data_IF_500672836798
#
_entry.id   IF_500672836798
#
_cell.length_a   1.000
_cell.length_b   1.000
_cell.length_c   1.000
_cell.angle_alpha   90.00
_cell.angle_beta   90.00
_cell.angle_gamma   90.00
#
_symmetry.space_group_name_H-M   'P 1'
#
loop_
_entity.id
_entity.type
_entity.pdbx_description
1 polymer ?
#
# COMPACT_ATOMS: atom_id res chain seq x y z
N UNK A 1 4.17 -12.00 6.08
CA UNK A 1 4.45 -11.76 5.40
C UNK A 1 3.26 -11.34 4.22
N UNK A 2 3.57 -11.06 3.34
CA UNK A 2 2.75 -10.99 2.05
C UNK A 2 1.01 -11.63 1.99
N UNK A 3 1.49 -12.68 1.99
CA UNK A 3 0.43 -13.41 1.88
C UNK A 3 -0.64 -13.40 3.37
N UNK A 4 0.02 -12.64 4.33
CA UNK A 4 -1.26 -12.56 5.63
C UNK A 4 -2.06 -11.65 5.26
N UNK A 5 -1.60 -10.51 4.88
CA UNK A 5 -2.21 -9.45 4.14
C UNK A 5 -3.50 -9.77 3.00
N UNK A 6 -2.92 -10.66 2.17
CA UNK A 6 -4.17 -10.90 1.39
C UNK A 6 -5.74 -11.47 2.37
N UNK A 7 -5.04 -12.37 3.36
CA UNK A 7 -5.84 -12.81 4.28
C UNK A 7 -7.16 -11.82 4.91
N UNK A 8 -6.63 -10.89 5.38
CA UNK A 8 -6.86 -9.44 5.61
C UNK A 8 -7.97 -8.70 4.72
N UNK A 9 -7.21 -8.66 3.91
CA UNK A 9 -8.70 -8.51 2.13
C UNK A 9 -9.54 -8.98 2.54
N UNK A 10 -9.10 -10.27 2.49
CA UNK A 10 -11.05 -11.32 2.11
C UNK A 10 -12.17 -11.00 3.37
N UNK A 11 -11.41 -10.50 4.45
CA UNK A 11 -11.70 -10.53 6.04
C UNK A 11 -12.84 -9.14 5.36
N UNK A 12 -12.33 -8.37 4.83
CA UNK A 12 -12.45 -6.72 4.59
C UNK A 12 -13.41 -6.35 3.96
N UNK A 13 -13.13 -7.61 2.22
CA UNK A 13 -14.45 -7.43 1.54
C UNK A 13 -15.42 -8.48 2.05
N UNK A 14 -15.04 -9.24 2.40
CA UNK A 14 -16.76 -10.71 2.61
C UNK A 14 -17.62 -9.12 3.86
N UNK A 15 -18.80 -9.81 2.57
CA UNK A 15 -20.04 -9.15 3.31
C UNK A 15 -20.41 -7.63 3.52
N UNK A 16 -19.11 -7.18 2.56
CA UNK A 16 -19.52 -5.71 2.76
C UNK A 16 -20.07 -5.27 1.39
N UNK A 17 -21.23 -4.37 1.85
CA UNK A 17 -22.46 -3.96 1.07
C UNK A 17 -22.13 -2.46 0.75
N UNK A 18 -21.31 -1.73 1.04
CA UNK A 18 -20.32 -0.42 0.21
C UNK A 18 -19.66 -0.73 -0.62
N UNK A 19 -19.22 0.63 -0.85
CA UNK A 19 -17.65 0.68 -1.65
C UNK A 19 -16.80 0.54 -1.19
N UNK A 20 -15.96 0.06 -1.59
CA UNK A 20 -14.10 -0.17 -1.13
C UNK A 20 -13.39 0.37 -1.87
N UNK A 21 -12.58 1.53 -0.97
CA UNK A 21 -11.55 1.81 -1.87
C UNK A 21 -10.28 1.76 -1.19
N UNK A 22 -9.39 1.26 -1.50
CA UNK A 22 -7.80 0.90 -1.38
C UNK A 22 -6.69 1.93 -1.58
N UNK A 23 -6.25 1.83 -0.89
CA UNK A 23 -4.88 3.27 -1.00
C UNK A 23 -3.75 2.29 -0.59
N UNK A 24 -2.42 2.15 -1.71
CA UNK A 24 -1.57 1.32 -1.22
C UNK A 24 -0.17 2.17 -1.88
N UNK A 25 0.83 1.88 -1.44
CA UNK A 25 2.10 2.31 -2.46
C UNK A 25 1.94 1.51 -3.95
N UNK A 26 2.07 2.57 -4.69
CA UNK A 26 2.18 1.61 -6.43
C UNK A 26 2.82 0.87 -6.83
N UNK A 27 4.22 1.07 -6.22
CA UNK A 27 5.51 0.12 -6.24
C UNK A 27 4.91 -1.48 -5.89
N UNK A 28 3.76 -1.51 -5.11
CA UNK A 28 4.13 -2.77 -4.41
C UNK A 28 2.89 -3.63 -5.45
N UNK A 29 3.67 -4.30 -6.46
CA UNK A 29 2.50 -4.99 -7.32
C UNK A 29 1.64 -6.24 -6.76
N UNK A 30 2.60 -7.27 -5.96
CA UNK A 30 1.60 -8.09 -5.20
C UNK A 30 0.56 -7.78 -4.23
N UNK A 31 0.37 -6.53 -3.86
CA UNK A 31 -0.39 -6.19 -3.12
C UNK A 31 -1.48 -5.73 -3.99
N UNK A 32 -1.64 -5.03 -4.99
CA UNK A 32 -2.16 -4.57 -5.78
C UNK A 32 -3.03 -6.08 -6.82
N UNK A 33 -2.26 -6.69 -6.91
CA UNK A 33 -2.67 -8.27 -7.57
C UNK A 33 -3.55 -8.88 -6.26
N UNK A 34 -3.64 -8.81 -5.15
CA UNK A 34 -4.24 -9.11 -4.38
C UNK A 34 -5.64 -8.53 -4.10
N UNK A 35 -5.52 -7.39 -4.27
CA UNK A 35 -6.56 -6.21 -3.99
C UNK A 35 -7.69 -7.01 -5.26
N UNK A 36 -6.93 -7.15 -6.44
CA UNK A 36 -7.39 -7.32 -8.05
C UNK A 36 -8.34 -8.57 -7.51
N UNK A 37 -7.49 -9.69 -7.38
CA UNK A 37 -7.80 -10.95 -6.73
C UNK A 37 -9.29 -10.97 -5.75
N UNK A 38 -8.94 -10.53 -4.19
CA UNK A 38 -10.48 -10.20 -4.08
C UNK A 38 -11.09 -9.82 -3.98
N UNK A 39 -11.56 -8.49 -4.56
CA UNK A 39 -12.07 -7.58 -5.78
C UNK A 39 -13.04 -8.47 -6.82
N UNK A 40 -12.61 -9.67 -7.65
CA UNK A 40 -13.12 -10.02 -8.28
C UNK A 40 -13.54 -11.23 -7.45
N UNK A 41 -13.13 -11.86 -6.83
CA UNK A 41 -13.63 -13.34 -5.97
C UNK A 41 -15.01 -12.77 -5.52
N UNK A 42 -15.10 -11.37 -5.09
CA UNK A 42 -16.65 -10.73 -4.45
C UNK A 42 -17.43 -10.20 -5.43
N UNK A 43 -17.23 -10.63 -6.51
CA UNK A 43 -18.02 -10.24 -8.00
C UNK A 43 -17.81 -8.21 -7.84
N UNK A 44 -16.32 -7.55 -7.65
CA UNK A 44 -16.79 -6.06 -7.46
C UNK A 44 -15.66 -6.01 -8.98
N UNK A 45 -16.17 -5.22 -9.90
CA UNK A 45 -15.00 -4.45 -10.72
C UNK A 45 -13.89 -3.23 -10.26
N UNK A 46 -12.98 -3.20 -10.55
CA UNK A 46 -12.34 -2.82 -10.01
C UNK A 46 -11.52 -1.27 -10.89
N UNK A 47 -12.10 0.00 -10.14
CA UNK A 47 -11.25 1.13 -10.93
C UNK A 47 -10.19 1.56 -10.15
N UNK A 48 -9.34 2.34 -11.11
CA UNK A 48 -7.92 2.66 -10.76
C UNK A 48 -7.81 4.09 -10.85
N UNK A 49 -7.11 5.31 -9.96
CA UNK A 49 -7.17 6.26 -10.00
C UNK A 49 -5.64 7.01 -9.38
N UNK A 50 -5.10 7.57 -9.75
CA UNK A 50 -3.60 8.15 -9.64
C UNK A 50 -2.72 7.93 -10.41
N UNK A 51 -2.34 9.08 -11.18
CA UNK A 51 -1.50 8.87 -12.29
C UNK A 51 0.05 7.69 -12.42
N UNK A 52 0.51 7.59 -11.20
CA UNK A 52 1.50 6.58 -10.80
C UNK A 52 1.11 4.93 -10.55
N UNK A 53 -0.40 4.51 -9.79
CA UNK A 53 -0.98 3.86 -9.90
C UNK A 53 -1.47 3.15 -11.05
N UNK A 54 -2.07 3.82 -11.93
CA UNK A 54 -2.55 3.61 -13.19
C UNK A 54 -1.24 2.79 -14.41
N UNK A 55 0.11 3.77 -13.89
CA UNK A 55 1.15 3.85 -14.52
C UNK A 55 2.12 2.43 -14.37
N UNK A 56 2.19 1.98 -12.71
CA UNK A 56 2.26 1.13 -12.44
C UNK A 56 1.65 -0.47 -12.73
N UNK A 57 0.33 -0.66 -12.72
CA UNK A 57 -0.56 -1.79 -13.19
C UNK A 57 -0.53 -1.71 -14.73
N UNK A 58 -0.35 -0.73 -15.57
CA UNK A 58 -0.24 -0.44 -17.06
C UNK A 58 1.05 -1.44 -17.45
N UNK A 59 2.05 -0.92 -16.82
CA UNK A 59 3.58 -1.73 -17.18
C UNK A 59 3.70 -2.81 -16.68
N UNK A 60 3.23 -3.62 -15.28
CA UNK A 60 3.06 -4.58 -14.52
C UNK A 60 2.11 -5.67 -14.91
N UNK A 61 1.43 -5.65 -15.90
CA UNK A 61 0.78 -6.45 -16.84
C UNK A 61 1.22 -6.43 -18.18
N UNK A 62 1.63 -5.73 -18.99
CA UNK A 62 2.25 -5.61 -20.14
C UNK A 62 3.70 -5.93 -20.24
N UNK A 63 4.10 -6.41 -18.65
CA UNK A 63 5.11 -7.30 -18.35
C UNK A 63 5.41 -8.36 -17.65
N UNK A 64 3.72 -8.98 -17.87
CA UNK A 64 3.41 -10.05 -17.37
C UNK A 64 3.24 -9.80 -15.62
N UNK A 65 3.69 -9.12 -14.60
CA UNK A 65 4.13 -9.72 -13.26
C UNK A 65 2.56 -9.27 -12.97
N UNK A 66 1.51 -9.06 -13.52
CA UNK A 66 0.10 -8.83 -13.05
C UNK A 66 -1.05 -9.48 -13.95
N UNK A 67 -1.82 -10.11 -13.46
CA UNK A 67 -2.71 -10.36 -14.29
C UNK A 67 -4.33 -10.45 -13.77
N UNK A 68 -4.96 -9.74 -14.64
CA UNK A 68 -5.64 -9.03 -14.17
C UNK A 68 -6.89 -9.82 -14.58
N UNK A 69 -8.35 -10.20 -14.18
CA UNK A 69 -9.42 -11.20 -14.92
C UNK A 69 -10.21 -10.88 -16.28
N UNK A 70 -10.23 -10.98 -16.78
CA UNK A 70 -11.46 -10.36 -17.77
C UNK A 70 -12.46 -9.65 -17.52
N UNK A 71 -13.10 -8.59 -18.07
CA UNK A 71 -14.28 -7.68 -16.96
C UNK A 71 -14.13 -7.35 -15.04
N UNK A 72 -12.97 -7.43 -14.85
CA UNK A 72 -12.45 -7.15 -13.51
C UNK A 72 -12.46 -5.57 -13.76
N UNK A 73 -11.54 -5.08 -14.56
CA UNK A 73 -11.09 -3.43 -14.44
C UNK A 73 -12.28 -2.75 -15.39
N UNK A 74 -12.41 -1.76 -14.70
CA UNK A 74 -13.50 -0.83 -15.28
C UNK A 74 -12.86 0.68 -15.52
N UNK A 75 -13.38 1.35 -16.64
CA UNK A 75 -13.07 3.00 -16.32
C UNK A 75 -14.15 3.53 -15.04
N UNK A 76 -13.16 4.96 -14.52
CA UNK A 76 -13.71 5.19 -13.49
C UNK A 76 -14.96 5.77 -13.79
N UNK A 77 -15.17 6.71 -14.97
CA UNK A 77 -16.57 7.35 -14.84
C UNK A 77 -17.73 6.28 -14.69
N UNK A 78 -17.25 4.74 -15.26
CA UNK A 78 -18.70 3.55 -15.04
C UNK A 78 -18.91 3.53 -13.46
N UNK A 79 -18.19 4.02 -12.17
CA UNK A 79 -18.17 3.79 -11.03
C UNK A 79 -19.81 4.21 -10.45
N UNK A 80 -20.61 5.12 -11.39
CA UNK A 80 -21.71 5.71 -10.73
C UNK A 80 -22.93 4.80 -11.32
N UNK A 81 -22.73 3.74 -12.25
CA UNK A 81 -23.68 3.23 -12.91
C UNK A 81 -23.67 1.53 -12.18
N UNK A 82 -23.10 1.29 -10.91
CA UNK A 82 -22.54 -0.04 -10.84
C UNK A 82 -23.07 0.45 -9.02
N UNK A 83 -24.20 -0.54 -8.44
CA UNK A 83 -24.22 -0.36 -7.10
C UNK A 83 -22.99 -0.57 -6.22
N UNK A 84 -23.10 -0.26 -4.82
CA UNK A 84 -21.90 -0.54 -4.05
C UNK A 84 -21.48 -1.31 -4.10
N UNK A 85 -21.92 -2.31 -3.66
CA UNK A 85 -21.31 -3.34 -3.26
C UNK A 85 -20.56 -3.71 -4.47
N UNK A 86 -20.38 -3.51 -5.67
CA UNK A 86 -19.94 -4.17 -6.86
C UNK A 86 -18.79 -3.30 -7.30
N UNK A 87 -18.41 -2.03 -6.39
CA UNK A 87 -17.20 -1.02 -6.78
C UNK A 87 -16.05 -1.59 -5.95
N UNK A 88 -14.90 -1.13 -6.32
CA UNK A 88 -13.82 -1.33 -5.31
C UNK A 88 -12.77 -0.07 -6.48
N UNK A 89 -12.32 0.68 -5.58
CA UNK A 89 -11.48 1.89 -6.16
C UNK A 89 -10.27 1.57 -5.40
N UNK A 90 -9.43 1.51 -6.22
CA UNK A 90 -7.64 1.43 -5.90
C UNK A 90 -7.08 2.86 -6.39
N UNK A 91 -6.58 3.43 -5.36
CA UNK A 91 -5.85 4.84 -5.30
C UNK A 91 -4.51 5.24 -4.86
N UNK A 92 -3.95 6.06 -5.22
CA UNK A 92 -2.93 6.69 -4.36
C UNK A 92 -2.71 7.24 -3.21
N UNK A 93 -2.01 7.85 -2.15
CA UNK A 93 -2.40 9.01 -1.23
C UNK A 93 -2.39 8.09 0.01
N UNK A 94 -1.86 6.78 0.22
CA UNK A 94 -1.45 6.18 1.45
C UNK A 94 -0.54 7.05 2.23
N UNK A 95 0.40 8.51 1.89
CA UNK A 95 0.95 8.91 3.14
C UNK A 95 0.08 10.35 3.61
N UNK A 96 -0.77 10.46 2.98
CA UNK A 96 -1.42 11.70 3.11
C UNK A 96 -0.68 13.02 1.90
N UNK A 97 -0.07 12.24 1.37
CA UNK A 97 -0.19 13.19 -0.24
C UNK A 97 -1.19 14.24 -0.29
N UNK A 98 -0.87 15.54 -0.44
CA UNK A 98 -2.25 16.86 -0.89
C UNK A 98 -2.31 16.82 -1.93
N UNK A 99 -1.50 15.97 -2.92
CA UNK A 99 -1.86 16.18 -4.64
C UNK A 99 -2.26 14.50 -5.09
N UNK A 100 -2.29 13.81 -3.88
CA UNK A 100 -2.80 12.27 -4.03
C UNK A 100 -4.21 12.17 -4.59
N UNK A 101 -4.83 11.12 -5.40
CA UNK A 101 -5.96 10.77 -5.14
C UNK A 101 -7.04 10.76 -3.85
N UNK A 102 -6.58 9.91 -3.18
CA UNK A 102 -7.38 9.82 -1.52
C UNK A 102 -7.65 11.50 -0.89
N UNK A 103 -6.37 12.22 -1.29
CA UNK A 103 -5.80 13.36 -0.29
C UNK A 103 -7.40 14.29 -0.94
N UNK A 104 -7.39 14.28 -2.55
CA UNK A 104 -8.01 15.07 -3.62
C UNK A 104 -9.87 14.69 -3.26
N UNK A 105 -9.94 13.11 -2.74
CA UNK A 105 -11.55 12.95 -2.82
C UNK A 105 -11.86 13.26 -1.17
N UNK A 106 -11.06 13.10 -0.35
CA UNK A 106 -11.13 13.56 1.33
C UNK A 106 -11.71 15.26 1.39
N UNK A 107 -11.00 16.05 0.54
CA UNK A 107 -11.04 17.28 0.33
C UNK A 107 -12.06 17.79 -0.65
N UNK A 108 -12.50 16.81 -1.20
CA UNK A 108 -13.68 17.14 -2.50
C UNK A 108 -13.64 17.89 -3.70
N UNK A 109 -12.30 17.75 -3.90
CA UNK A 109 -11.23 18.70 -5.06
C UNK A 109 -10.98 17.63 -6.26
N UNK A 110 -11.35 15.77 -5.85
CA UNK A 110 -11.35 14.79 -7.08
C UNK A 110 -12.57 15.06 -7.79
N UNK A 111 -12.30 15.61 -9.43
CA UNK A 111 -13.11 15.96 -10.51
C UNK A 111 -14.17 14.40 -10.88
N UNK A 112 -13.93 13.02 -10.39
CA UNK A 112 -14.88 12.24 -10.75
C UNK A 112 -15.13 11.01 -9.46
N UNK A 113 -14.21 11.75 -8.42
CA UNK A 113 -15.15 10.47 -7.15
C UNK A 113 -15.34 11.48 -6.29
N UNK A 114 -16.47 11.84 -5.47
CA UNK A 114 -16.60 12.00 -4.29
C UNK A 114 -16.64 10.66 -3.07
N UNK A 115 -16.32 11.12 -1.76
CA UNK A 115 -16.62 10.11 -0.67
C UNK A 115 -17.97 10.47 -0.32
N UNK A 116 -18.69 8.85 0.06
CA UNK A 116 -20.14 9.06 0.26
C UNK A 116 -20.26 8.21 1.82
N UNK A 117 -20.89 8.69 2.18
CA UNK A 117 -20.96 7.89 3.78
C UNK A 117 -21.47 6.40 3.61
N UNK A 118 -20.54 5.49 4.66
CA UNK A 118 -20.55 4.10 4.37
C UNK A 118 -19.67 3.80 3.58
N UNK A 119 -19.08 4.42 2.47
CA UNK A 119 -17.81 3.87 2.07
C UNK A 119 -16.80 3.27 3.15
N UNK A 120 -15.92 2.06 2.39
CA UNK A 120 -14.96 1.77 3.22
C UNK A 120 -13.80 1.88 2.95
N UNK A 121 -12.76 2.74 3.38
CA UNK A 121 -11.60 3.43 3.19
C UNK A 121 -10.50 2.35 4.08
N UNK A 122 -9.65 1.64 2.78
CA UNK A 122 -8.65 0.65 3.38
C UNK A 122 -7.30 1.33 3.24
N UNK A 123 -6.76 1.66 4.34
CA UNK A 123 -5.36 2.40 4.08
C UNK A 123 -3.97 1.27 4.34
N UNK A 124 -3.35 0.26 3.05
CA UNK A 124 -2.61 -0.61 3.06
C UNK A 124 -1.58 0.04 3.24
N UNK A 125 -0.95 0.57 4.41
CA UNK A 125 0.25 1.27 4.13
C UNK A 125 0.56 1.90 5.41
N UNK A 126 2.17 1.37 6.02
CA UNK A 126 2.38 2.39 7.55
C UNK A 126 2.92 3.73 6.93
N UNK A 127 2.42 4.32 8.20
CA UNK A 127 2.92 5.51 8.20
C UNK A 127 4.98 6.04 7.76
N UNK A 128 5.10 6.53 6.96
CA UNK A 128 6.52 7.09 6.70
C UNK A 128 6.59 7.75 8.19
N UNK A 129 7.46 7.80 9.00
CA UNK A 129 8.18 8.80 9.99
C UNK A 129 7.89 10.08 9.61
N UNK A 130 7.20 10.99 10.03
CA UNK A 130 7.45 12.53 9.46
C UNK A 130 5.87 12.65 9.00
N UNK A 131 5.11 11.73 8.40
CA UNK A 131 3.78 11.93 7.67
C UNK A 131 2.85 12.04 8.25
N UNK A 132 2.77 11.42 9.63
CA UNK A 132 1.40 11.19 10.32
C UNK A 132 0.40 11.85 10.27
N UNK A 133 0.84 13.22 10.71
CA UNK A 133 -0.18 14.79 10.45
C UNK A 133 -0.93 15.01 9.44
N UNK A 134 -0.03 14.42 8.45
CA UNK A 134 -0.48 14.96 7.11
C UNK A 134 -1.74 13.26 6.70
N UNK A 135 -1.70 12.08 7.02
CA UNK A 135 -2.42 10.96 6.80
C UNK A 135 -3.70 11.42 8.12
N UNK A 136 -3.31 12.16 9.24
CA UNK A 136 -4.20 12.23 10.16
C UNK A 136 -4.97 12.84 9.69
N UNK A 137 -5.19 14.34 8.97
CA UNK A 137 -5.85 14.83 8.28
C UNK A 137 -6.25 14.50 7.26
N UNK A 138 -5.92 13.42 6.33
CA UNK A 138 -6.89 13.11 5.53
C UNK A 138 -7.68 12.15 6.30
N UNK A 139 -7.16 11.21 7.03
CA UNK A 139 -8.66 10.60 7.91
C UNK A 139 -9.61 11.20 8.42
N UNK A 140 -8.79 12.30 8.98
CA UNK A 140 -10.21 13.16 9.62
C UNK A 140 -10.96 13.70 8.87
N UNK A 141 -10.63 14.24 7.68
CA UNK A 141 -11.81 14.30 6.26
C UNK A 141 -12.84 13.29 6.18
N UNK A 142 -11.86 12.06 5.98
CA UNK A 142 -12.97 11.04 5.52
C UNK A 142 -14.20 10.74 6.60
N UNK A 143 -13.64 10.28 7.97
CA UNK A 143 -14.98 10.16 8.85
C UNK A 143 -15.57 11.99 8.51
N UNK A 144 -15.19 12.66 8.89
CA UNK A 144 -16.68 14.06 8.54
C UNK A 144 -17.55 14.07 7.23
N UNK A 145 -17.09 12.98 6.47
CA UNK A 145 -17.74 12.51 5.30
C UNK A 145 -18.84 11.17 4.95
N UNK A 146 -18.35 10.73 6.28
CA UNK A 146 -19.02 9.32 7.02
C UNK A 146 -18.89 8.06 6.29
N UNK A 147 -17.24 8.45 6.35
CA UNK A 147 -16.72 6.93 5.87
C UNK A 147 -16.27 5.78 7.31
N UNK A 148 -16.37 4.50 6.46
CA UNK A 148 -15.56 3.85 7.71
C UNK A 148 -14.20 3.64 7.23
N UNK A 149 -13.03 4.13 8.13
CA UNK A 149 -11.50 4.04 7.88
C UNK A 149 -11.16 3.14 8.63
N UNK A 150 -10.24 2.24 7.72
CA UNK A 150 -9.54 0.94 8.29
C UNK A 150 -7.90 1.41 8.33
N UNK A 151 -7.04 1.06 8.76
CA UNK A 151 -5.62 1.07 8.89
C UNK A 151 -5.06 -0.39 9.29
N UNK A 152 -3.29 0.04 9.57
CA UNK A 152 -3.00 -1.26 9.63
C UNK A 152 -2.64 -1.38 11.36
N UNK A 153 -3.55 -0.19 12.08
CA UNK A 153 -3.07 -0.63 13.65
C UNK A 153 -4.86 -1.43 13.86
N UNK A 154 -5.81 -1.70 13.15
CA UNK A 154 -7.12 -1.95 13.64
C UNK A 154 -6.68 -4.08 12.79
N UNK A 155 -5.70 -3.72 11.93
CA UNK A 155 -5.57 -5.16 10.96
C UNK A 155 -4.16 -5.11 10.76
N UNK A 156 -3.66 -6.47 9.93
CA UNK A 156 -2.47 -6.65 9.67
C UNK A 156 -2.17 -6.12 8.03
N UNK A 157 -2.79 -5.20 7.48
CA UNK A 157 -2.81 -4.48 6.31
C UNK A 157 -1.29 -4.89 5.69
N UNK A 158 -0.59 -4.04 6.53
CA UNK A 158 1.03 -3.86 5.87
C UNK A 158 1.91 -4.52 6.44
N UNK A 159 2.79 -4.90 5.65
CA UNK A 159 4.28 -5.79 6.04
C UNK A 159 5.19 -5.25 5.21
N UNK A 160 6.49 -4.31 6.66
CA UNK A 160 7.40 -3.92 6.16
C UNK A 160 8.55 -4.87 5.58
N UNK A 161 8.81 -3.99 4.24
CA UNK A 161 10.13 -4.50 2.86
C UNK A 161 11.59 -4.07 3.33
N UNK A 162 11.68 -4.08 4.78
CA UNK A 162 12.99 -3.59 5.20
C UNK A 162 13.27 -4.90 5.52
N UNK A 163 14.80 -5.08 5.96
CA UNK A 163 15.05 -6.53 6.05
C UNK A 163 15.75 -6.48 7.62
N UNK A 164 15.01 -7.48 8.40
CA UNK A 164 15.57 -7.53 10.06
C UNK A 164 16.94 -8.07 9.91
N UNK A 165 17.76 -7.60 11.27
CA UNK A 165 19.01 -7.74 11.51
C UNK A 165 19.23 -8.78 11.07
N UNK A 166 19.24 -9.98 11.20
CA UNK A 166 19.65 -11.29 10.35
C UNK A 166 19.32 -11.37 9.27
N UNK A 167 18.79 -10.96 8.89
CA UNK A 167 18.96 -11.17 7.69
C UNK A 167 20.23 -9.93 6.69
N UNK A 168 20.33 -9.12 7.27
CA UNK A 168 21.46 -7.81 6.86
C UNK A 168 22.31 -8.76 7.40
N UNK A 169 22.64 -9.70 8.44
CA UNK A 169 23.88 -10.44 8.68
C UNK A 169 24.00 -11.11 7.76
N UNK A 170 22.82 -11.50 6.96
CA UNK A 170 23.24 -12.86 6.03
C UNK A 170 24.06 -12.39 4.94
N UNK A 171 23.01 -11.00 4.60
CA UNK A 171 23.64 -10.48 3.31
C UNK A 171 24.98 -9.54 3.44
N UNK A 172 25.45 -9.14 4.40
CA UNK A 172 26.99 -8.95 4.64
C UNK A 172 27.63 -10.31 4.39
N UNK A 173 27.56 -11.21 5.25
CA UNK A 173 27.93 -12.33 5.45
C UNK A 173 28.42 -13.08 3.42
N UNK A 174 27.92 -13.09 2.64
CA UNK A 174 27.02 -13.41 1.41
C UNK A 174 28.07 -12.42 0.61
N UNK A 175 27.49 -11.31 0.39
CA UNK A 175 28.47 -10.03 -0.26
C UNK A 175 30.15 -9.72 0.25
N UNK A 176 30.22 -10.15 1.23
CA UNK A 176 31.79 -9.90 1.74
C UNK A 176 32.22 -8.43 1.31
N UNK A 177 31.43 -7.07 1.93
CA UNK A 177 32.03 -6.00 1.17
C UNK A 177 33.00 -5.31 1.45
N UNK A 178 33.85 -4.84 0.75
CA UNK A 178 35.09 -4.18 0.89
C UNK A 178 34.94 -2.77 1.75
N UNK A 179 33.78 -1.94 0.99
CA UNK A 179 33.33 -0.97 1.87
C UNK A 179 31.92 -1.06 2.06
N UNK A 180 31.19 -0.54 3.19
CA UNK A 180 30.47 -0.49 2.90
C UNK A 180 30.00 0.91 4.09
N UNK A 181 28.84 1.44 3.35
CA UNK A 181 28.18 2.87 3.19
C UNK A 181 26.59 2.93 3.58
N UNK A 182 25.97 2.79 4.69
CA UNK A 182 25.05 2.60 5.47
C UNK A 182 23.86 3.54 4.80
N UNK A 183 22.56 3.67 3.86
CA UNK A 183 21.67 3.97 3.05
C UNK A 183 20.68 4.28 3.76
N UNK A 184 19.42 5.30 3.58
CA UNK A 184 17.93 5.41 4.19
C UNK A 184 18.03 5.03 5.76
N UNK A 185 17.17 5.97 6.11
CA UNK A 185 17.02 6.59 7.92
C UNK A 185 17.87 7.93 8.00
N UNK A 186 17.21 7.99 9.56
CA UNK A 186 18.09 8.71 10.60
C UNK A 186 19.07 8.32 10.69
N UNK A 187 20.03 9.77 11.08
CA UNK A 187 21.46 9.00 11.76
C UNK A 187 21.63 8.19 12.72
N UNK A 188 20.61 7.86 13.27
CA UNK A 188 20.58 7.28 14.39
C UNK A 188 20.47 5.52 13.80
N UNK A 189 19.98 5.28 13.13
CA UNK A 189 19.43 4.08 11.90
C UNK A 189 20.57 3.51 11.48
N UNK A 190 21.31 4.70 10.61
CA UNK A 190 22.69 4.49 9.65
C UNK A 190 23.87 4.29 10.73
N UNK A 191 24.55 4.54 11.75
CA UNK A 191 24.93 4.78 12.90
C UNK A 191 25.07 3.38 13.59
N UNK A 192 24.04 2.82 13.78
CA UNK A 192 23.59 1.51 13.78
C UNK A 192 23.92 0.02 13.13
N UNK A 193 23.32 0.48 11.78
CA UNK A 193 23.91 -0.24 10.48
C UNK A 193 25.40 -0.43 10.60
N UNK A 194 25.84 0.89 10.66
CA UNK A 194 27.41 0.49 10.00
C UNK A 194 28.03 0.01 11.63
N UNK A 195 27.74 0.11 12.65
CA UNK A 195 28.10 -0.81 13.82
C UNK A 195 27.74 -2.22 13.78
N UNK A 196 26.80 -2.64 13.23
CA UNK A 196 25.93 -3.59 12.83
C UNK A 196 27.61 -4.55 11.73
N UNK A 197 27.26 -3.94 10.60
CA UNK A 197 28.14 -4.12 9.52
C UNK A 197 30.09 -4.37 10.37
N UNK A 198 30.38 -3.65 11.08
CA UNK A 198 31.66 -3.62 11.68
C UNK A 198 31.77 -4.90 12.61
N UNK A 199 31.05 -5.41 13.41
CA UNK A 199 30.81 -6.15 13.86
C UNK A 199 30.86 -7.98 13.30
N UNK A 200 30.38 -7.75 12.39
CA UNK A 200 30.28 -8.83 11.50
C UNK A 200 32.21 -9.10 10.86
N UNK A 201 32.93 -8.12 10.42
CA UNK A 201 34.48 -8.17 10.03
C UNK A 201 35.21 -9.28 11.06
N UNK A 202 35.40 -8.99 12.31
CA UNK A 202 35.92 -9.31 13.00
C UNK A 202 35.49 -11.25 13.45
N UNK A 203 34.98 -11.81 12.76
CA UNK A 203 34.21 -13.09 12.48
C UNK A 203 34.97 -13.36 11.53
N UNK A 204 35.81 -12.98 10.77
CA UNK A 204 36.41 -13.68 9.18
C UNK A 204 38.24 -14.00 9.87
N UNK A 205 38.67 -13.23 10.92
CA UNK A 205 40.08 -13.16 10.70
C UNK A 205 40.72 -14.40 10.97
N UNK A 206 41.36 -15.43 10.50
CA UNK A 206 42.19 -16.36 10.81
C UNK A 206 43.04 -16.55 11.89
N UNK A 207 43.24 -16.23 12.90
CA UNK A 207 44.70 -16.62 14.22
C UNK A 207 45.62 -17.20 13.05
#
# INVERSE_FOLDING_TARGET
SERSVGNSFDALFKGCEERIIVTTFASNVDRLQQIIDVAARYGRRVAVTGRSMENAMKVSTELGYMNIPDGVLMDLNQIKSLPKNRVCIITTGSQGETMSALSRMAFSTHRQVDILPGDRIIISASAIPGNEHSIGNVINELYRKGAEVLNERELALHVSGHACQEELKIIHALVKPKFFIPVHGEQRMLQTHAKLALSLIHISEPT
#
